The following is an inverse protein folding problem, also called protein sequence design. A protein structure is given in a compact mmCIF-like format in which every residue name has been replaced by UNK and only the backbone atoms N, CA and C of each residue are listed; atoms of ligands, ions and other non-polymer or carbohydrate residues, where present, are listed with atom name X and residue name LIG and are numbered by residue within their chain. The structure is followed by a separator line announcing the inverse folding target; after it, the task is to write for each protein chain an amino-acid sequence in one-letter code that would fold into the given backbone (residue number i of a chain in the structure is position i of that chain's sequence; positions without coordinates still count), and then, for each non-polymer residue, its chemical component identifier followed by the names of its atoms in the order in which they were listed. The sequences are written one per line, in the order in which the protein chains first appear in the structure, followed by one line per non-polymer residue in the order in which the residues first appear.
data_IF_566794651467
#
_entry.id   IF_566794651467
#
_cell.length_a   1.000
_cell.length_b   1.000
_cell.length_c   1.000
_cell.angle_alpha   90.00
_cell.angle_beta   90.00
_cell.angle_gamma   90.00
#
_symmetry.space_group_name_H-M   'P 1'
#
loop_
_entity.id
_entity.type
_entity.pdbx_description
1 polymer ?
#
# COMPACT_ATOMS: atom_id res chain seq x y z
N UNK A 1 9.86 -16.14 3.64
CA UNK A 1 8.68 -16.11 4.22
C UNK A 1 8.36 -16.15 5.80
N UNK A 2 7.83 -15.37 6.24
CA UNK A 2 8.12 -15.63 7.50
C UNK A 2 6.89 -15.98 8.51
N UNK A 3 6.41 -16.44 9.31
CA UNK A 3 6.10 -16.68 10.21
C UNK A 3 4.61 -15.84 10.30
N UNK A 4 4.95 -14.28 10.44
CA UNK A 4 4.19 -13.45 10.66
C UNK A 4 2.82 -13.68 9.33
N UNK A 5 3.93 -13.54 8.00
CA UNK A 5 3.21 -13.73 7.07
C UNK A 5 2.26 -14.52 6.70
N UNK A 6 2.25 -15.95 7.60
CA UNK A 6 1.69 -17.23 7.54
C UNK A 6 0.28 -16.87 8.29
N UNK A 7 0.19 -16.41 9.42
CA UNK A 7 0.02 -16.27 10.24
C UNK A 7 -1.40 -14.95 9.90
N UNK A 8 -1.17 -14.41 9.18
CA UNK A 8 -1.84 -13.54 8.37
C UNK A 8 -2.82 -13.67 7.78
N UNK A 9 -2.23 -14.24 6.66
CA UNK A 9 -2.72 -15.28 5.30
C UNK A 9 -4.24 -15.56 6.18
N UNK A 10 -3.71 -16.66 7.25
CA UNK A 10 -4.24 -18.01 8.23
C UNK A 10 -5.83 -17.06 8.39
N UNK A 11 -5.15 -15.73 9.22
CA UNK A 11 -6.40 -15.08 10.03
C UNK A 11 -7.25 -14.24 9.74
N UNK A 12 -6.43 -13.53 8.88
CA UNK A 12 -7.07 -12.14 8.15
C UNK A 12 -7.36 -12.32 6.60
N UNK A 13 -6.83 -13.98 6.24
CA UNK A 13 -6.69 -13.77 4.18
C UNK A 13 -6.60 -12.29 3.88
N UNK A 14 -5.55 -11.78 4.35
CA UNK A 14 -4.24 -10.79 3.86
C UNK A 14 -3.28 -12.12 3.53
N UNK A 15 -1.98 -10.82 2.09
CA UNK A 15 -0.79 -11.32 2.00
C UNK A 15 0.08 -9.94 2.15
N UNK A 16 1.04 -10.59 3.23
CA UNK A 16 2.24 -10.15 3.33
C UNK A 16 3.61 -10.13 2.46
N UNK A 17 4.04 -9.17 2.33
CA UNK A 17 5.41 -9.53 0.73
C UNK A 17 6.00 -8.77 1.84
N UNK A 18 7.17 -9.38 1.81
CA UNK A 18 8.53 -8.62 2.75
C UNK A 18 10.14 -8.94 1.77
N UNK A 19 10.68 -8.26 2.41
CA UNK A 19 12.15 -8.43 1.41
C UNK A 19 12.84 -7.49 2.57
N UNK A 20 14.22 -7.01 1.81
CA UNK A 20 15.36 -6.72 3.08
C UNK A 20 15.00 -5.00 3.57
N UNK A 21 13.87 -4.54 2.86
CA UNK A 21 14.20 -3.23 3.19
C UNK A 21 12.74 -3.16 3.71
N UNK A 22 11.59 -3.47 3.90
CA UNK A 22 10.15 -3.90 4.70
C UNK A 22 8.84 -4.68 4.09
N UNK A 23 8.37 -4.41 4.10
CA UNK A 23 6.94 -5.14 3.69
C UNK A 23 5.86 -4.35 3.61
N UNK A 24 4.97 -4.75 3.11
CA UNK A 24 3.30 -4.51 2.71
C UNK A 24 2.51 -5.75 2.78
N UNK A 25 1.22 -5.31 3.32
CA UNK A 25 0.32 -5.96 3.38
C UNK A 25 -0.64 -5.66 2.76
N UNK A 26 -1.59 -6.64 1.93
CA UNK A 26 -2.52 -5.96 1.28
C UNK A 26 -3.77 -7.29 1.32
N UNK A 27 -5.28 -6.91 0.99
CA UNK A 27 -6.25 -7.89 0.74
C UNK A 27 -6.89 -7.77 -0.82
N UNK A 28 -7.35 -8.31 -1.79
CA UNK A 28 -8.10 -8.31 -2.57
C UNK A 28 -9.92 -8.08 -2.42
N UNK A 29 -10.14 -7.26 -2.97
CA UNK A 29 -11.53 -6.44 -2.49
C UNK A 29 -11.88 -6.75 -4.13
N UNK A 30 -14.03 -6.04 -4.43
CA UNK A 30 -13.84 -6.64 -5.63
C UNK A 30 -13.17 -5.27 -6.32
N UNK A 31 -13.16 -4.70 -6.27
CA UNK A 31 -12.91 -3.37 -7.15
C UNK A 31 -11.40 -2.71 -7.14
N UNK A 32 -10.66 -3.43 -5.76
CA UNK A 32 -9.60 -2.88 -6.08
C UNK A 32 -8.36 -3.79 -5.09
N UNK A 33 -7.07 -3.62 -5.08
CA UNK A 33 -6.37 -4.03 -4.23
C UNK A 33 -6.23 -3.08 -2.97
N UNK A 34 -6.77 -3.84 -1.87
CA UNK A 34 -6.75 -2.98 -0.81
C UNK A 34 -4.89 -3.08 0.32
N UNK A 35 -4.88 -1.88 0.29
CA UNK A 35 -2.80 -1.88 0.92
C UNK A 35 -3.40 -1.70 2.26
N UNK A 36 -3.09 -2.75 3.50
CA UNK A 36 -3.67 -2.82 4.56
C UNK A 36 -2.85 -2.44 5.87
N UNK A 37 -0.80 -2.58 5.10
CA UNK A 37 -0.20 -1.80 5.88
C UNK A 37 0.74 -1.97 5.15
N UNK A 38 1.78 -0.75 5.50
CA UNK A 38 3.62 -0.94 4.86
C UNK A 38 4.27 -0.32 5.71
N UNK A 39 5.68 -1.09 5.40
CA UNK A 39 6.56 -0.46 6.65
C UNK A 39 7.70 -0.32 6.02
N UNK A 40 8.54 0.52 5.96
CA UNK A 40 10.16 0.39 5.63
C UNK A 40 11.04 1.08 6.22
N UNK A 41 12.02 -0.14 7.00
CA UNK A 41 12.65 -0.25 7.88
C UNK A 41 13.51 1.41 7.92
N UNK A 42 13.82 2.13 9.04
CA UNK A 42 14.25 3.41 9.24
C UNK A 42 15.62 3.95 8.19
N UNK A 43 16.36 2.75 8.45
CA UNK A 43 17.61 3.23 7.09
C UNK A 43 17.16 3.17 5.79
N UNK A 44 16.64 2.98 5.47
CA UNK A 44 16.52 2.92 4.11
C UNK A 44 14.91 3.98 3.42
N UNK A 45 14.52 4.22 4.27
CA UNK A 45 12.83 5.14 4.17
C UNK A 45 12.84 6.08 2.89
N UNK A 46 12.68 6.48 2.49
CA UNK A 46 12.11 7.55 1.21
C UNK A 46 10.85 6.72 -0.01
N UNK A 47 11.58 8.12 -0.16
CA UNK A 47 10.67 7.56 -2.01
C UNK A 47 10.49 6.55 -2.53
N UNK A 48 12.03 6.30 -3.05
CA UNK A 48 12.47 4.70 -4.01
C UNK A 48 11.33 3.52 -3.41
N UNK A 49 11.75 3.41 -2.24
CA UNK A 49 11.29 2.28 -1.57
C UNK A 49 9.18 1.89 -1.64
N UNK A 50 8.96 3.11 -1.04
CA UNK A 50 7.79 3.24 -1.85
C UNK A 50 7.08 2.73 -3.08
N UNK A 51 7.69 4.02 -3.82
CA UNK A 51 7.59 3.73 -5.10
C UNK A 51 7.25 2.29 -5.44
N UNK A 52 8.39 1.69 -5.32
CA UNK A 52 8.57 -0.31 -5.70
C UNK A 52 7.61 -0.51 -5.25
N UNK A 53 7.27 -0.09 -3.72
CA UNK A 53 5.70 -1.15 -3.55
C UNK A 53 4.46 -0.95 -4.26
N UNK A 54 4.43 0.64 -4.78
CA UNK A 54 3.20 0.70 -5.33
C UNK A 54 2.83 0.11 -6.48
N UNK A 55 4.44 0.09 -7.28
CA UNK A 55 4.27 -0.69 -8.47
C UNK A 55 4.08 -1.86 -8.46
N UNK A 56 4.55 -2.47 -7.68
CA UNK A 56 4.60 -4.41 -6.86
C UNK A 56 2.70 -4.36 -7.10
N UNK A 57 2.16 -3.40 -6.11
CA UNK A 57 1.01 -4.08 -5.88
C UNK A 57 0.38 -2.96 -7.44
N UNK A 58 0.51 -2.66 -8.11
CA UNK A 58 -0.01 -2.20 -9.82
C UNK A 58 -0.09 -3.34 -10.48
N UNK A 59 1.06 -4.41 -10.30
CA UNK A 59 1.48 -5.18 -10.92
C UNK A 59 0.30 -6.51 -10.22
N UNK A 60 -0.16 -6.67 -9.35
CA UNK A 60 -0.74 -7.60 -8.79
C UNK A 60 -2.25 -7.31 -8.87
N UNK A 61 -2.78 -6.25 -8.75
CA UNK A 61 -4.21 -5.63 -9.33
C UNK A 61 -4.38 -5.30 -10.63
N UNK A 62 -3.22 -5.62 -12.00
CA UNK A 62 -3.01 -5.87 -12.95
C UNK A 62 -3.46 -7.70 -13.64
N UNK A 63 -2.77 -8.16 -12.53
CA UNK A 63 -2.82 -9.71 -12.71
C UNK A 63 -4.29 -10.27 -12.15
N UNK A 64 -5.09 -9.43 -11.35
CA UNK A 64 -6.42 -9.67 -10.97
C UNK A 64 -7.43 -9.19 -11.75
N UNK A 65 -7.05 -8.11 -12.82
CA UNK A 65 -7.76 -6.91 -13.20
C UNK A 65 -8.77 -6.08 -12.79
N UNK A 66 -8.23 -5.64 -11.78
CA UNK A 66 -8.72 -4.66 -11.13
C UNK A 66 -8.14 -3.27 -11.35
N UNK A 67 -9.24 -2.48 -11.48
CA UNK A 67 -8.80 -1.43 -11.55
C UNK A 67 -8.03 -0.12 -11.20
N UNK A 68 -7.45 -0.19 -9.50
CA UNK A 68 -6.79 0.38 -8.86
C UNK A 68 -6.67 -0.28 -7.64
N UNK A 69 -5.22 0.70 -7.07
CA UNK A 69 -4.60 -0.05 -5.66
C UNK A 69 -5.27 1.41 -4.27
N UNK A 70 -5.71 1.23 -3.64
CA UNK A 70 -6.65 1.63 -2.46
C UNK A 70 -5.68 1.39 -1.13
N UNK A 71 -5.90 2.28 -0.12
CA UNK A 71 -4.99 1.84 1.13
C UNK A 71 -5.77 3.73 2.04
N UNK A 72 -5.43 3.46 3.08
CA UNK A 72 -5.55 4.11 4.25
C UNK A 72 -4.63 4.83 5.04
N UNK A 73 -4.63 6.17 4.98
CA UNK A 73 -3.36 6.93 6.11
C UNK A 73 -4.18 7.56 7.57
N UNK A 74 -3.84 6.68 8.81
CA UNK A 74 -4.46 7.24 10.08
C UNK A 74 -3.82 8.61 10.16
N UNK A 75 -4.83 9.41 10.62
CA UNK A 75 -3.69 10.74 10.56
C UNK A 75 -3.04 11.30 12.26
N UNK A 76 -3.96 9.88 13.10
CA UNK A 76 -3.31 10.16 14.36
C UNK A 76 -1.79 9.07 14.20
N UNK A 77 -1.48 8.52 13.79
CA UNK A 77 -0.27 7.97 13.42
C UNK A 77 0.35 8.98 13.30
N UNK A 78 2.36 8.72 14.00
CA UNK A 78 3.23 9.82 13.82
C UNK A 78 3.80 9.91 12.79
N UNK A 79 3.73 9.21 11.96
CA UNK A 79 4.24 9.59 10.58
C UNK A 79 3.28 9.95 9.61
N UNK A 80 1.58 9.91 9.42
CA UNK A 80 0.75 10.03 9.24
C UNK A 80 1.35 11.36 7.73
N UNK A 81 1.99 12.16 7.98
CA UNK A 81 2.56 13.45 6.97
C UNK A 81 3.55 12.76 6.11
N UNK A 82 4.65 12.07 6.83
CA UNK A 82 5.57 11.66 6.01
C UNK A 82 4.84 10.45 5.07
N UNK A 83 4.09 10.15 5.24
CA UNK A 83 3.31 8.73 4.66
C UNK A 83 2.70 9.38 3.68
N UNK A 84 1.75 10.24 3.77
CA UNK A 84 0.44 10.71 2.47
C UNK A 84 1.84 11.61 1.59
N UNK A 85 2.92 12.29 1.93
CA UNK A 85 3.19 13.00 1.16
C UNK A 85 4.40 12.11 0.31
N UNK A 86 4.60 10.97 0.42
CA UNK A 86 5.55 9.98 -0.58
C UNK A 86 4.03 9.66 -1.26
N UNK A 87 3.11 9.37 -1.14
CA UNK A 87 1.91 8.86 -1.63
C UNK A 87 1.52 9.61 -2.43
N UNK A 88 1.39 11.26 -2.74
CA UNK A 88 1.22 12.30 -3.44
C UNK A 88 2.28 12.15 -4.38
N UNK A 89 3.52 12.30 -3.74
CA UNK A 89 4.41 12.35 -5.07
C UNK A 89 4.74 10.87 -5.86
N UNK A 90 4.25 9.84 -5.71
CA UNK A 90 4.10 8.99 -6.32
C UNK A 90 2.34 8.96 -7.52
N UNK A 91 1.49 9.84 -7.41
CA UNK A 91 0.45 10.53 -8.07
C UNK A 91 -0.97 9.24 -6.93
N UNK A 92 -0.70 9.20 -6.16
CA UNK A 92 -1.60 8.79 -5.48
C UNK A 92 -2.55 9.48 -5.08
N UNK A 93 -3.98 9.35 -5.08
CA UNK A 93 -5.08 10.67 -4.97
C UNK A 93 -5.68 10.38 -3.77
N UNK A 94 -5.99 11.48 -2.83
CA UNK A 94 -7.18 11.16 -1.70
C UNK A 94 -8.87 10.90 -2.30
N UNK A 95 -9.02 10.38 -2.06
CA UNK A 95 -10.33 9.76 -2.70
C UNK A 95 -11.68 10.20 -1.18
N UNK A 96 -11.18 10.12 -0.03
CA UNK A 96 -11.85 10.74 0.83
C UNK A 96 -11.06 10.57 2.50
N UNK A 97 -12.03 11.42 3.10
CA UNK A 97 -11.67 11.05 4.70
C UNK A 97 -13.00 10.67 5.63
N UNK A 98 -12.56 10.15 6.39
CA UNK A 98 -13.62 9.88 7.78
C UNK A 98 -13.02 9.93 8.79
N UNK A 99 -13.40 10.40 9.91
CA UNK A 99 -12.86 10.67 11.09
C UNK A 99 -11.31 10.59 10.90
N UNK A 100 -10.12 9.52 11.60
CA UNK A 100 -9.08 9.98 11.54
C UNK A 100 -8.35 9.30 10.31
N UNK A 101 -9.31 8.93 9.43
CA UNK A 101 -8.52 7.74 8.02
C UNK A 101 -9.19 8.97 7.03
N UNK A 102 -7.87 9.26 5.97
CA UNK A 102 -7.42 9.57 5.06
C UNK A 102 -7.71 8.47 3.82
N UNK A 103 -8.80 8.27 2.93
CA UNK A 103 -8.11 6.95 1.81
C UNK A 103 -7.84 7.75 0.67
N UNK A 104 -6.90 6.96 0.16
CA UNK A 104 -5.92 7.55 -0.92
C UNK A 104 -6.43 6.14 -1.75
N UNK A 105 -6.04 6.65 -3.36
CA UNK A 105 -6.32 5.32 -4.40
C UNK A 105 -5.31 6.02 -5.73
N UNK A 106 -4.87 4.81 -6.55
CA UNK A 106 -4.53 5.30 -7.64
C UNK A 106 -4.43 4.15 -8.67
N UNK A 107 -5.19 4.53 -10.03
CA UNK A 107 -5.60 3.39 -10.48
C UNK A 107 -4.21 2.92 -11.48
N UNK A 108 -4.42 1.60 -11.60
CA UNK A 108 -3.07 0.61 -12.15
C UNK A 108 -2.41 1.11 -13.75
N UNK A 109 -3.73 2.12 -14.30
CA UNK A 109 -2.68 2.79 -15.62
C UNK A 109 -1.99 3.56 -14.92
N UNK A 110 -2.68 4.06 -14.24
CA UNK A 110 -1.36 5.75 -13.47
C UNK A 110 -0.58 5.11 -12.99
N UNK A 111 -0.25 3.42 -12.65
CA UNK A 111 0.96 2.74 -11.91
C UNK A 111 1.96 2.49 -12.92
N UNK A 112 1.75 1.94 -14.02
CA UNK A 112 2.34 1.77 -14.97
C UNK A 112 3.26 2.76 -15.17
N UNK A 113 3.08 3.81 -15.05
CA UNK A 113 3.59 5.08 -15.82
C UNK A 113 4.27 5.86 -14.91
N UNK A 114 4.55 5.44 -13.42
CA UNK A 114 5.44 5.76 -12.48
C UNK A 114 6.94 5.62 -13.29
#
# INVERSE_FOLDING_TARGET
MSLYADYIKETKDHTVVEDENGFYEYSLKENCVYLENIYVKPSVRGFRIVKNYIKELGQIAEKHDLPCVTGVVNIAHHNANNILMLYLKNNVSVIGAVDNNIYVSIGTYDITTL
#
